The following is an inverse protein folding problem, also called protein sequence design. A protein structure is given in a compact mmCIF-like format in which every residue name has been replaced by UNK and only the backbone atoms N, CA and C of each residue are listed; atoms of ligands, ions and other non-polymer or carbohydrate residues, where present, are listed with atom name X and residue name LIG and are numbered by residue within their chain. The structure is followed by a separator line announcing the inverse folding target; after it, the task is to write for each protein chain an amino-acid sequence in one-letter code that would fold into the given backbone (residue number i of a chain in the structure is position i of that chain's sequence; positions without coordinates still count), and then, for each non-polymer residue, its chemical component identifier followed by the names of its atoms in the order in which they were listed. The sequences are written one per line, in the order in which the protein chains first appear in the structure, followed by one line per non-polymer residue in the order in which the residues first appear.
data_IF_391535460737
#
_entry.id   IF_391535460737
#
_cell.length_a   1.000
_cell.length_b   1.000
_cell.length_c   1.000
_cell.angle_alpha   90.00
_cell.angle_beta   90.00
_cell.angle_gamma   90.00
#
_symmetry.space_group_name_H-M   'P 1'
#
loop_
_entity.id
_entity.type
_entity.pdbx_description
1 polymer ?
#
# COMPACT_ATOMS: atom_id res chain seq x y z
N UNK A 1 12.84 -9.97 -39.73
CA UNK A 1 13.32 -8.38 -39.15
C UNK A 1 12.83 -8.91 -37.95
N UNK A 2 13.59 -8.96 -37.18
CA UNK A 2 13.47 -9.15 -35.46
C UNK A 2 13.55 -8.34 -34.53
N UNK A 3 12.72 -7.16 -34.35
CA UNK A 3 13.00 -6.23 -33.34
C UNK A 3 13.23 -6.61 -31.47
N UNK A 4 14.30 -7.53 -31.71
CA UNK A 4 14.97 -7.41 -29.84
C UNK A 4 14.67 -6.32 -29.52
N UNK A 5 13.64 -5.74 -28.90
CA UNK A 5 13.51 -4.68 -28.12
C UNK A 5 14.52 -5.03 -26.80
N UNK A 6 15.22 -4.40 -26.71
CA UNK A 6 16.57 -4.64 -25.24
C UNK A 6 15.17 -3.89 -24.37
N UNK A 7 15.29 -4.94 -23.49
CA UNK A 7 14.31 -4.92 -22.44
C UNK A 7 15.60 -3.92 -21.38
N UNK A 8 15.61 -2.62 -21.32
CA UNK A 8 16.30 -2.09 -20.11
C UNK A 8 15.90 -2.83 -18.87
N UNK A 9 16.85 -3.33 -18.21
CA UNK A 9 16.22 -3.74 -17.03
C UNK A 9 16.68 -2.82 -16.29
N UNK A 10 15.28 -1.67 -15.59
CA UNK A 10 14.79 -1.33 -14.73
C UNK A 10 14.80 -2.07 -13.23
N UNK A 11 15.93 -1.49 -12.57
CA UNK A 11 15.89 -2.18 -11.17
C UNK A 11 14.40 -1.57 -10.62
N UNK A 12 13.39 -2.90 -10.66
CA UNK A 12 11.81 -2.34 -10.31
C UNK A 12 11.70 -2.35 -9.11
N UNK A 13 12.10 -0.75 -8.24
CA UNK A 13 12.07 -0.23 -7.11
C UNK A 13 10.77 -0.47 -7.02
N UNK A 14 10.20 -0.69 -5.37
CA UNK A 14 8.79 -0.81 -5.12
C UNK A 14 8.26 0.81 -4.95
N UNK A 15 7.23 1.02 -5.68
CA UNK A 15 6.67 2.12 -5.52
C UNK A 15 5.54 1.68 -5.10
N UNK A 16 4.37 2.63 -4.28
CA UNK A 16 3.00 2.79 -4.02
C UNK A 16 2.65 2.67 -5.62
N UNK A 17 0.90 2.65 -5.63
CA UNK A 17 -0.06 3.28 -6.51
C UNK A 17 -0.25 5.13 -5.73
N UNK A 18 -0.01 5.79 -6.69
CA UNK A 18 -0.10 6.94 -5.93
C UNK A 18 -1.58 7.65 -6.72
N UNK A 19 -1.67 8.76 -6.60
CA UNK A 19 -3.25 9.42 -6.65
C UNK A 19 -3.62 9.56 -8.14
N UNK A 20 -2.56 9.98 -9.02
CA UNK A 20 -2.53 10.07 -10.20
C UNK A 20 -2.96 8.48 -11.29
N UNK A 21 -2.34 7.50 -11.12
CA UNK A 21 -2.09 6.35 -11.31
C UNK A 21 -3.97 5.77 -10.61
N UNK A 22 -4.25 6.09 -9.62
CA UNK A 22 -5.60 5.77 -8.89
C UNK A 22 -6.96 6.40 -10.27
N UNK A 23 -7.01 8.10 -10.15
CA UNK A 23 -7.37 8.51 -11.27
C UNK A 23 -7.54 8.07 -12.65
N UNK A 24 -6.23 7.62 -13.10
CA UNK A 24 -6.41 6.48 -14.45
C UNK A 24 -6.78 5.12 -14.22
N UNK A 25 -6.58 4.39 -13.10
CA UNK A 25 -7.54 3.21 -12.42
C UNK A 25 -9.12 3.13 -12.94
N UNK A 26 -9.58 4.23 -12.46
CA UNK A 26 -11.11 4.52 -11.95
C UNK A 26 -11.95 5.11 -13.41
N UNK A 27 -10.97 5.88 -14.20
CA UNK A 27 -11.22 6.35 -15.39
C UNK A 27 -11.64 5.06 -16.57
N UNK A 28 -10.45 4.38 -16.62
CA UNK A 28 -10.96 3.25 -17.81
C UNK A 28 -11.13 2.24 -17.01
N UNK A 29 -11.71 1.40 -15.79
CA UNK A 29 -12.22 0.90 -14.77
C UNK A 29 -14.25 0.97 -15.51
N UNK A 30 -14.12 2.69 -15.20
CA UNK A 30 -15.51 3.44 -15.97
C UNK A 30 -16.05 3.04 -17.48
N UNK A 31 -14.70 2.89 -18.27
CA UNK A 31 -15.03 2.24 -19.39
C UNK A 31 -14.69 1.23 -19.72
N UNK A 32 -14.52 0.29 -19.04
CA UNK A 32 -14.84 -1.39 -19.13
C UNK A 32 -13.50 -1.73 -19.46
N UNK A 33 -12.39 -1.12 -19.19
CA UNK A 33 -11.20 -1.82 -19.46
C UNK A 33 -10.68 -2.96 -18.43
N UNK A 34 -10.36 -3.94 -19.18
CA UNK A 34 -9.37 -5.06 -18.27
C UNK A 34 -8.30 -4.70 -17.39
N UNK A 35 -8.27 -6.09 -16.30
CA UNK A 35 -6.94 -5.69 -15.30
C UNK A 35 -5.96 -5.55 -15.93
N UNK A 36 -5.68 -6.48 -17.40
CA UNK A 36 -4.63 -6.88 -17.60
C UNK A 36 -4.06 -5.59 -18.62
N UNK A 37 -5.10 -4.86 -19.63
CA UNK A 37 -5.16 -3.88 -20.15
C UNK A 37 -4.47 -2.52 -19.36
N UNK A 38 -5.21 -2.26 -18.39
CA UNK A 38 -4.86 -1.08 -17.14
C UNK A 38 -3.35 -1.26 -16.82
N UNK A 39 -2.93 -2.62 -16.27
CA UNK A 39 -1.93 -2.83 -16.23
C UNK A 39 -0.66 -2.86 -17.10
N UNK A 40 -0.83 -3.07 -18.46
CA UNK A 40 0.06 -2.70 -19.31
C UNK A 40 0.33 -1.03 -19.44
N UNK A 41 -1.28 -0.26 -19.38
CA UNK A 41 -0.93 1.34 -20.13
C UNK A 41 -0.41 1.69 -18.59
N UNK A 42 -0.30 0.96 -17.34
CA UNK A 42 0.39 2.00 -16.24
C UNK A 42 2.22 1.41 -16.41
N UNK A 43 2.23 0.51 -16.92
CA UNK A 43 3.98 -0.08 -16.98
C UNK A 43 3.94 -1.02 -15.70
N UNK A 44 2.57 -1.18 -15.06
CA UNK A 44 2.32 -2.22 -13.59
C UNK A 44 2.40 -3.61 -13.76
N UNK A 45 2.70 -4.67 -12.85
CA UNK A 45 2.06 -5.73 -12.90
C UNK A 45 0.88 -6.04 -12.68
N UNK A 46 0.17 -7.22 -13.07
CA UNK A 46 -0.99 -7.40 -13.11
C UNK A 46 -1.41 -7.55 -11.99
N UNK A 47 -0.74 -8.30 -11.25
CA UNK A 47 -1.15 -8.58 -9.51
C UNK A 47 -0.83 -7.45 -8.61
N UNK A 48 -0.40 -6.36 -9.08
CA UNK A 48 -0.12 -4.78 -8.18
C UNK A 48 -1.63 -4.15 -8.55
N UNK A 49 -1.87 -4.36 -10.08
CA UNK A 49 -3.55 -3.48 -10.23
C UNK A 49 -4.59 -4.63 -9.61
N UNK A 50 -4.99 -5.90 -9.57
CA UNK A 50 -5.74 -6.61 -8.94
C UNK A 50 -5.66 -6.60 -7.57
N UNK A 51 -4.13 -6.29 -7.18
CA UNK A 51 -4.73 -6.12 -5.69
C UNK A 51 -5.15 -4.90 -4.91
N UNK A 52 -5.37 -3.70 -6.07
CA UNK A 52 -5.04 -2.68 -5.42
C UNK A 52 -6.69 -2.50 -5.52
N UNK A 53 -7.70 -2.77 -6.73
CA UNK A 53 -8.80 -2.91 -6.77
C UNK A 53 -9.58 -4.25 -6.05
N UNK A 54 -8.66 -5.25 -5.42
CA UNK A 54 -9.32 -5.82 -4.14
C UNK A 54 -9.35 -5.37 -2.91
N UNK A 55 -8.12 -4.38 -2.85
CA UNK A 55 -8.08 -3.68 -1.44
C UNK A 55 -8.78 -2.89 -1.10
N UNK A 56 -9.11 -2.04 -2.43
CA UNK A 56 -9.63 -0.66 -1.90
C UNK A 56 -10.51 -0.17 -2.78
N UNK A 57 -11.59 -1.45 -3.41
CA UNK A 57 -12.82 -1.19 -3.92
C UNK A 57 -13.60 -0.66 -2.76
N UNK A 58 -14.92 0.08 -3.07
CA UNK A 58 -15.85 0.14 -2.12
C UNK A 58 -16.88 -0.84 -2.45
N UNK A 59 -17.63 -1.72 -1.64
CA UNK A 59 -18.75 -2.18 -1.47
C UNK A 59 -19.69 -1.91 -0.34
N UNK A 60 -20.89 -1.50 -0.44
CA UNK A 60 -22.08 -1.44 0.00
C UNK A 60 -23.13 -2.60 -0.17
N UNK A 61 -23.69 -3.38 0.67
CA UNK A 61 -24.66 -4.82 0.96
C UNK A 61 -25.96 -4.01 0.19
N UNK A 62 -25.79 -2.69 0.67
CA UNK A 62 -27.46 -2.11 0.57
C UNK A 62 -27.82 -1.16 -0.73
N UNK A 63 -26.68 -0.53 -0.78
CA UNK A 63 -26.77 0.12 -2.69
C UNK A 63 -25.56 -0.67 -3.20
N UNK A 64 -26.04 -1.67 -3.81
CA UNK A 64 -24.91 -2.75 -5.18
C UNK A 64 -24.97 -1.47 -5.82
N UNK A 65 -25.81 -0.41 -6.65
CA UNK A 65 -25.22 0.06 -7.42
C UNK A 65 -24.00 1.28 -7.14
N UNK A 66 -24.13 1.86 -6.10
CA UNK A 66 -22.83 2.70 -5.68
C UNK A 66 -21.64 2.12 -5.38
N UNK A 67 -21.39 0.32 -5.40
CA UNK A 67 -20.52 -0.05 -5.17
C UNK A 67 -19.86 0.37 -6.99
N UNK A 68 -17.96 0.29 -6.20
CA UNK A 68 -17.39 0.31 -7.33
C UNK A 68 -15.91 1.03 -6.69
N UNK A 69 -15.04 1.18 -7.66
CA UNK A 69 -13.56 1.65 -7.45
C UNK A 69 -13.70 3.24 -7.96
N UNK A 70 -13.86 3.63 -6.85
CA UNK A 70 -13.64 5.50 -6.81
C UNK A 70 -12.35 5.95 -5.58
N UNK A 71 -11.27 6.58 -7.12
CA UNK A 71 -9.89 7.15 -6.96
C UNK A 71 -9.45 7.79 -5.18
N UNK A 72 -10.93 8.35 -4.84
CA UNK A 72 -10.81 9.28 -3.44
C UNK A 72 -10.62 8.15 -2.45
N UNK A 73 -11.80 6.90 -2.15
CA UNK A 73 -11.74 6.35 -1.53
C UNK A 73 -11.18 5.37 -1.27
N UNK A 74 -10.30 5.10 -2.53
CA UNK A 74 -9.27 4.17 -2.74
C UNK A 74 -8.24 4.49 -1.73
N UNK A 75 -7.80 6.09 -2.10
CA UNK A 75 -6.52 6.46 -1.45
C UNK A 75 -6.59 6.43 -0.41
N UNK A 76 -7.65 7.14 0.51
CA UNK A 76 -8.40 6.98 1.54
C UNK A 76 -8.07 5.77 2.88
N UNK A 77 -8.53 4.88 2.35
CA UNK A 77 -8.44 3.32 2.46
C UNK A 77 -7.32 2.93 2.29
N UNK A 78 -5.89 2.97 1.28
CA UNK A 78 -4.81 2.89 1.27
C UNK A 78 -4.09 3.72 2.44
N UNK A 79 -4.70 5.19 2.73
CA UNK A 79 -3.71 5.98 3.66
C UNK A 79 -4.10 5.44 4.97
N UNK A 80 -5.69 4.91 5.31
CA UNK A 80 -5.70 5.00 6.90
C UNK A 80 -5.00 3.36 6.95
N UNK A 81 -4.71 2.63 6.37
CA UNK A 81 -4.08 1.07 6.13
C UNK A 81 -2.83 1.13 6.50
N UNK A 82 -2.13 2.29 5.47
CA UNK A 82 -0.70 2.80 6.31
C UNK A 82 -0.86 3.57 7.66
N UNK A 83 -1.37 4.00 8.10
CA UNK A 83 -1.31 4.81 9.01
C UNK A 83 -1.95 3.80 10.29
N UNK A 84 -2.57 2.86 10.25
CA UNK A 84 -2.59 2.00 11.07
C UNK A 84 -0.78 0.56 11.29
N UNK A 85 -0.40 0.65 10.25
CA UNK A 85 1.10 0.03 10.07
C UNK A 85 2.20 1.06 10.92
N UNK A 86 1.72 2.12 11.29
CA UNK A 86 2.96 2.86 11.93
C UNK A 86 3.07 3.07 13.22
N UNK A 87 3.19 2.23 14.40
CA UNK A 87 3.39 2.28 15.32
C UNK A 87 3.80 3.29 16.46
N UNK A 88 5.20 3.51 15.94
CA UNK A 88 5.88 4.44 16.27
C UNK A 88 5.31 5.56 15.82
N UNK A 89 4.57 6.72 15.08
CA UNK A 89 3.62 7.30 14.73
C UNK A 89 2.45 7.32 15.71
N UNK A 90 1.42 6.52 15.96
CA UNK A 90 0.74 6.20 16.98
C UNK A 90 0.59 5.76 18.28
N UNK A 91 1.94 5.54 18.81
CA UNK A 91 2.00 5.44 20.40
C UNK A 91 3.39 5.93 20.55
N UNK A 92 3.30 6.99 21.31
CA UNK A 92 4.00 8.11 21.35
C UNK A 92 4.79 7.66 22.60
N UNK A 93 4.43 7.03 23.81
CA UNK A 93 5.37 6.32 24.44
C UNK A 93 5.84 5.09 24.18
N UNK A 94 5.77 4.51 23.09
CA UNK A 94 6.66 3.44 22.34
C UNK A 94 7.61 4.13 21.67
N UNK A 95 7.36 5.08 21.27
CA UNK A 95 8.44 6.09 20.40
C UNK A 95 9.53 6.20 21.08
N UNK A 96 8.93 7.31 22.38
CA UNK A 96 10.13 7.88 23.21
C UNK A 96 11.09 6.76 23.83
N UNK A 97 10.14 4.92 23.97
CA UNK A 97 10.75 3.87 24.83
C UNK A 97 12.05 3.32 23.70
N UNK A 98 11.84 3.59 22.71
CA UNK A 98 12.52 3.48 21.23
C UNK A 98 13.64 4.26 21.23
N UNK A 99 13.17 5.53 20.86
CA UNK A 99 14.02 6.31 21.13
C UNK A 99 15.42 6.15 22.15
N UNK A 100 14.83 5.97 23.48
CA UNK A 100 15.76 6.43 24.60
C UNK A 100 16.45 4.75 24.71
N UNK A 101 16.11 3.40 23.90
CA UNK A 101 17.33 2.65 24.09
C UNK A 101 18.09 2.71 22.67
N UNK A 102 17.76 3.14 21.78
CA UNK A 102 18.52 3.12 20.79
C UNK A 102 19.76 4.29 21.29
N UNK A 103 19.23 5.81 22.22
CA UNK A 103 20.53 6.55 22.43
C UNK A 103 21.23 5.72 23.84
N UNK A 104 20.71 4.44 24.50
CA UNK A 104 21.86 3.79 24.87
C UNK A 104 22.09 2.49 24.22
N UNK A 105 22.34 2.64 22.86
CA UNK A 105 23.48 1.49 22.58
C UNK A 105 22.62 0.39 21.85
N UNK A 106 21.40 0.31 21.84
CA UNK A 106 20.72 -1.26 22.00
C UNK A 106 20.55 -1.51 20.76
N UNK A 107 20.61 -2.77 19.86
CA UNK A 107 20.32 -2.99 18.82
C UNK A 107 18.93 -2.93 18.26
N UNK A 108 18.46 -3.62 16.69
CA UNK A 108 16.88 -3.21 16.99
C UNK A 108 16.55 -4.37 17.19
N UNK A 109 16.97 -5.39 17.32
CA UNK A 109 16.43 -6.76 17.66
C UNK A 109 16.37 -7.01 19.07
N UNK A 110 17.37 -6.50 20.05
CA UNK A 110 17.14 -6.50 21.93
C UNK A 110 16.27 -5.37 22.17
N UNK A 111 15.43 -4.32 21.11
CA UNK A 111 14.57 -3.36 21.25
C UNK A 111 13.23 -3.83 20.82
N UNK A 112 13.24 -5.08 19.88
CA UNK A 112 12.23 -5.55 19.49
C UNK A 112 11.60 -6.74 20.51
N UNK A 113 12.60 -7.34 20.79
CA UNK A 113 13.19 -8.51 21.98
C UNK A 113 12.13 -7.66 23.10
N UNK A 114 12.61 -6.76 23.98
CA UNK A 114 12.36 -6.12 25.27
C UNK A 114 11.08 -5.53 25.12
N UNK A 115 10.53 -5.14 23.72
CA UNK A 115 9.49 -4.71 23.41
C UNK A 115 7.77 -5.96 23.73
N UNK A 116 8.52 -6.86 22.97
CA UNK A 116 7.99 -8.23 23.02
C UNK A 116 7.30 -8.46 24.88
N UNK A 117 8.42 -8.48 25.81
CA UNK A 117 8.23 -8.97 27.06
C UNK A 117 7.56 -7.83 27.95
N UNK A 118 7.70 -6.61 27.39
CA UNK A 118 7.38 -5.34 28.73
C UNK A 118 5.58 -4.92 27.79
N UNK A 119 5.04 -6.08 26.57
CA UNK A 119 3.26 -6.17 26.33
C UNK A 119 3.03 -5.08 25.67
N UNK A 120 3.98 -4.07 24.58
CA UNK A 120 3.51 -3.25 24.20
C UNK A 120 2.75 -3.08 23.04
N UNK A 121 2.12 -2.08 22.57
CA UNK A 121 0.51 -2.47 21.42
C UNK A 121 1.65 -3.08 20.64
N UNK A 122 0.10 -4.04 20.05
CA UNK A 122 1.09 -5.09 19.07
C UNK A 122 0.33 -4.63 17.72
N UNK A 123 0.55 -4.48 16.71
CA UNK A 123 0.03 -4.50 15.30
C UNK A 123 -1.19 -5.05 15.54
N UNK A 124 -2.68 -4.31 15.27
CA UNK A 124 -3.90 -4.84 14.59
C UNK A 124 -3.93 -4.15 13.26
#
# INVERSE_FOLDING_TARGET
MGYHAQGMLMRRTYSQIDMDERRRIARWRAAGLSVTVIAEKLGRHRSTIFRELKRNAFEDPQMPDLSGYYCVTANEMARERRAKLRKLARFSHVRQSVIKRIMHGWSPQQIAGRMRLERHPRQL
#
